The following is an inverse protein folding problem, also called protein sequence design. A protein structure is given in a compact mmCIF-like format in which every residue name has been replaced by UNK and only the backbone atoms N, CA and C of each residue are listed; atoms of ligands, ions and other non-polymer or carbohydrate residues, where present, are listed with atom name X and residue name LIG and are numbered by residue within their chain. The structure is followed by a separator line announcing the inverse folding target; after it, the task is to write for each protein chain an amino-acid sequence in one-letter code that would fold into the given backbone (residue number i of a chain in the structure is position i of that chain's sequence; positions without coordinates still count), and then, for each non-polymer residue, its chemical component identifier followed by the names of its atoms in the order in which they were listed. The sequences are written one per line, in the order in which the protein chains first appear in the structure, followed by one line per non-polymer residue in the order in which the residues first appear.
data_IF_592124648190
#
_entry.id   IF_592124648190
#
_cell.length_a   1.000
_cell.length_b   1.000
_cell.length_c   1.000
_cell.angle_alpha   90.00
_cell.angle_beta   90.00
_cell.angle_gamma   90.00
#
_symmetry.space_group_name_H-M   'P 1'
#
loop_
_entity.id
_entity.type
_entity.pdbx_description
1 polymer ?
#
# COMPACT_ATOMS: atom_id res chain seq x y z
N UNK A 1 -0.01 -17.48 -4.06
CA UNK A 1 1.24 -16.79 -3.44
C UNK A 1 0.78 -15.30 -3.28
N UNK A 2 1.54 -15.26 -2.45
CA UNK A 2 1.43 -13.56 -1.67
C UNK A 2 2.63 -13.13 -1.11
N UNK A 3 3.26 -12.18 -1.00
CA UNK A 3 4.62 -11.15 -0.19
C UNK A 3 4.63 -10.20 -1.50
N UNK A 4 5.78 -9.35 -0.69
CA UNK A 4 6.03 -8.44 -1.63
C UNK A 4 7.23 -8.45 -2.73
N UNK A 5 6.41 -8.74 -3.89
CA UNK A 5 6.57 -9.49 -5.18
C UNK A 5 6.63 -8.44 -6.31
N UNK A 6 7.56 -7.63 -6.82
CA UNK A 6 7.48 -6.43 -7.66
C UNK A 6 6.99 -7.59 -9.11
N UNK A 7 6.02 -7.06 -9.83
CA UNK A 7 5.63 -7.67 -11.43
C UNK A 7 6.95 -8.26 -12.00
N UNK A 8 7.10 -7.13 -12.83
CA UNK A 8 7.90 -7.00 -14.07
C UNK A 8 9.51 -7.86 -13.34
N UNK A 9 10.33 -7.58 -12.15
CA UNK A 9 11.52 -7.99 -11.60
C UNK A 9 11.15 -9.50 -11.43
N UNK A 10 9.98 -9.98 -10.82
CA UNK A 10 9.72 -11.28 -10.27
C UNK A 10 7.88 -12.03 -11.08
N UNK A 11 7.20 -11.39 -10.60
CA UNK A 11 5.84 -12.45 -11.27
C UNK A 11 5.76 -11.94 -12.90
N UNK A 12 6.24 -11.39 -13.40
CA UNK A 12 5.65 -11.59 -14.73
C UNK A 12 6.72 -13.20 -15.67
N UNK A 13 8.11 -13.23 -14.99
CA UNK A 13 8.40 -14.99 -15.16
C UNK A 13 7.85 -15.98 -15.26
N UNK A 14 6.89 -15.56 -14.12
CA UNK A 14 5.82 -16.84 -13.62
C UNK A 14 4.30 -17.02 -14.01
N UNK A 15 4.04 -15.94 -14.72
CA UNK A 15 2.74 -15.18 -15.47
C UNK A 15 2.06 -16.54 -16.12
N UNK A 16 0.98 -17.17 -15.52
CA UNK A 16 -0.15 -18.16 -15.73
C UNK A 16 -1.22 -17.14 -16.75
N UNK A 17 -1.83 -17.37 -17.87
CA UNK A 17 -2.90 -16.90 -18.35
C UNK A 17 -4.14 -17.01 -17.41
N UNK A 18 -4.87 -18.01 -16.30
CA UNK A 18 -5.23 -18.03 -15.43
C UNK A 18 -4.65 -17.51 -14.02
N UNK A 19 -3.97 -16.79 -13.66
CA UNK A 19 -3.60 -16.36 -12.39
C UNK A 19 -4.29 -14.92 -12.32
N UNK A 20 -4.76 -14.92 -11.46
CA UNK A 20 -5.83 -14.02 -10.76
C UNK A 20 -4.85 -12.98 -9.84
N UNK A 21 -4.29 -11.82 -10.60
CA UNK A 21 -3.61 -10.81 -9.78
C UNK A 21 -4.63 -9.94 -8.70
N UNK A 22 -4.12 -10.18 -7.64
CA UNK A 22 -5.06 -9.32 -6.54
C UNK A 22 -3.89 -8.33 -6.11
N UNK A 23 -4.00 -6.85 -5.63
CA UNK A 23 -3.53 -6.18 -4.79
C UNK A 23 -4.84 -5.32 -4.05
N UNK A 24 -3.94 -4.80 -2.87
CA UNK A 24 -4.92 -3.87 -2.25
C UNK A 24 -3.46 -2.73 -2.12
N UNK A 25 -3.99 -1.36 -2.69
CA UNK A 25 -3.55 -0.05 -2.17
C UNK A 25 -4.02 0.33 -1.10
N UNK A 26 -3.32 1.82 -1.03
CA UNK A 26 -3.82 3.21 0.14
C UNK A 26 -3.01 4.12 -0.58
N UNK A 27 -4.01 5.43 -0.26
CA UNK A 27 -3.18 6.63 -0.03
C UNK A 27 -1.81 6.70 -0.24
N UNK A 28 -1.22 7.43 -1.13
CA UNK A 28 -0.03 7.46 -1.07
C UNK A 28 1.11 7.92 -0.04
N UNK A 29 0.24 9.25 0.57
CA UNK A 29 1.15 9.81 1.47
C UNK A 29 0.71 9.20 2.96
N UNK A 30 -0.25 8.35 3.08
CA UNK A 30 -0.93 8.02 4.51
C UNK A 30 -0.58 6.17 4.29
N UNK A 31 0.16 6.15 3.14
CA UNK A 31 0.99 4.94 2.80
C UNK A 31 2.73 5.18 3.33
N UNK A 32 3.21 5.58 2.83
CA UNK A 32 4.53 6.45 3.51
C UNK A 32 4.46 6.94 5.21
N UNK A 33 3.97 7.63 5.55
CA UNK A 33 3.10 7.46 7.34
C UNK A 33 3.25 6.50 7.85
N UNK A 34 2.12 5.17 7.30
CA UNK A 34 2.18 4.30 8.13
C UNK A 34 3.46 3.20 7.73
N UNK A 35 4.36 3.27 7.04
CA UNK A 35 5.52 2.78 6.90
C UNK A 35 6.48 2.89 7.36
N UNK A 36 6.91 4.52 8.10
CA UNK A 36 7.82 5.33 8.90
C UNK A 36 7.22 4.73 10.00
N UNK A 37 5.61 5.11 10.32
CA UNK A 37 4.99 4.21 11.96
C UNK A 37 5.98 2.86 12.21
N UNK A 38 5.77 2.00 11.26
CA UNK A 38 6.05 0.64 11.21
C UNK A 38 7.82 0.51 11.63
N UNK A 39 8.30 1.06 10.53
CA UNK A 39 9.86 1.63 10.89
C UNK A 39 10.23 1.73 12.11
N UNK A 40 9.50 2.60 12.58
CA UNK A 40 9.99 3.24 14.22
C UNK A 40 10.00 2.09 15.06
N UNK A 41 8.52 1.66 15.32
CA UNK A 41 7.75 0.42 15.96
C UNK A 41 9.04 -1.27 16.02
N UNK A 42 9.29 -1.27 14.92
CA UNK A 42 10.55 -2.24 14.71
C UNK A 42 11.65 -2.08 14.75
N UNK A 43 12.13 -0.67 15.30
CA UNK A 43 13.31 -0.10 15.48
C UNK A 43 13.26 -0.19 16.83
N UNK A 44 12.18 0.52 17.57
CA UNK A 44 12.35 0.23 19.28
C UNK A 44 12.54 -1.46 19.46
N UNK A 45 11.36 -2.02 19.05
CA UNK A 45 11.18 -3.71 19.34
C UNK A 45 13.15 -4.55 18.92
N UNK A 46 13.63 -3.80 17.89
CA UNK A 46 15.01 -4.32 17.82
C UNK A 46 15.79 -4.04 19.24
N UNK A 47 15.62 -2.78 19.73
CA UNK A 47 16.91 -2.46 20.49
C UNK A 47 16.22 -3.08 21.28
N UNK A 48 14.94 -3.05 21.81
CA UNK A 48 15.03 -3.93 23.72
C UNK A 48 15.40 -5.49 23.60
N UNK A 49 15.41 -5.51 22.30
CA UNK A 49 16.42 -7.24 21.95
C UNK A 49 17.69 -6.71 21.83
N UNK A 50 18.30 -5.84 22.15
CA UNK A 50 20.32 -5.61 22.06
C UNK A 50 20.71 -5.48 20.73
N UNK A 51 19.65 -5.78 19.65
CA UNK A 51 20.00 -6.12 18.09
C UNK A 51 20.66 -4.71 17.47
N UNK A 52 21.89 -4.74 17.17
CA UNK A 52 22.57 -3.43 16.64
C UNK A 52 21.54 -3.26 15.57
N UNK A 53 21.09 -1.59 15.62
CA UNK A 53 20.96 -0.77 14.38
C UNK A 53 21.68 0.02 12.97
N UNK A 54 21.31 -0.59 12.09
CA UNK A 54 22.58 -0.16 11.47
C UNK A 54 22.17 1.08 10.81
N UNK A 55 21.12 2.13 11.00
CA UNK A 55 20.60 3.31 10.43
C UNK A 55 19.74 4.26 11.26
N UNK A 56 19.62 5.29 11.49
CA UNK A 56 18.37 5.88 12.52
C UNK A 56 18.17 6.87 11.44
N UNK A 57 16.85 7.13 11.06
CA UNK A 57 16.15 8.00 10.02
C UNK A 57 15.54 8.51 10.57
N UNK A 58 15.16 9.82 10.62
CA UNK A 58 14.25 10.36 11.21
C UNK A 58 12.95 10.61 9.90
N UNK A 59 12.08 11.52 10.20
CA UNK A 59 11.02 11.35 9.05
C UNK A 59 11.08 12.20 7.79
N UNK A 60 11.98 13.20 7.79
CA UNK A 60 12.44 13.46 6.63
C UNK A 60 13.55 12.74 5.84
N UNK A 61 14.64 12.54 6.71
CA UNK A 61 15.50 11.65 5.95
C UNK A 61 14.86 10.31 5.28
N UNK A 62 13.67 10.06 5.75
CA UNK A 62 12.96 9.05 5.59
C UNK A 62 12.38 8.65 4.32
N UNK A 63 11.53 9.74 3.99
CA UNK A 63 10.94 9.97 2.97
C UNK A 63 12.05 10.51 1.25
N UNK A 64 13.22 10.69 2.01
CA UNK A 64 14.12 10.98 0.51
C UNK A 64 14.89 9.71 0.21
N UNK A 65 14.70 8.83 1.18
CA UNK A 65 15.34 7.54 0.48
C UNK A 65 14.60 6.75 -0.90
N UNK A 66 15.34 6.94 -1.83
CA UNK A 66 14.35 7.11 -3.48
C UNK A 66 13.78 5.59 -3.28
N UNK A 67 14.41 4.30 -2.55
CA UNK A 67 13.90 2.80 -2.45
C UNK A 67 12.57 2.93 -1.37
N UNK A 68 11.84 3.88 -0.61
CA UNK A 68 10.31 4.12 0.09
C UNK A 68 9.72 5.25 -0.90
N UNK A 69 10.07 5.67 -2.39
CA UNK A 69 9.65 6.31 -3.06
C UNK A 69 8.66 5.49 -3.98
N UNK A 70 7.43 6.67 -4.54
CA UNK A 70 6.84 5.39 -5.56
C UNK A 70 6.86 3.95 -5.75
N UNK A 71 6.14 3.51 -4.02
CA UNK A 71 6.39 1.92 -4.08
C UNK A 71 5.58 1.20 -4.94
N UNK A 72 3.97 1.77 -5.00
CA UNK A 72 3.25 1.26 -5.18
C UNK A 72 3.69 1.09 -7.17
N UNK A 73 4.14 2.24 -7.61
CA UNK A 73 3.95 2.02 -8.97
C UNK A 73 5.23 1.04 -9.15
N UNK A 74 6.66 1.31 -8.53
CA UNK A 74 7.48 0.39 -8.43
C UNK A 74 7.51 -1.15 -8.92
N UNK A 75 6.26 -1.61 -7.37
CA UNK A 75 5.40 -2.79 -7.55
C UNK A 75 4.81 -3.60 -8.78
N UNK A 76 4.05 -2.95 -9.00
CA UNK A 76 3.24 -2.73 -10.03
C UNK A 76 3.76 -2.60 -12.02
N UNK A 77 5.13 -2.18 -11.68
CA UNK A 77 5.83 -1.65 -13.17
C UNK A 77 6.13 -2.97 -13.76
N UNK A 78 5.41 -2.53 -15.41
CA UNK A 78 4.70 -3.71 -16.27
C UNK A 78 3.28 -4.21 -16.03
N UNK A 79 2.38 -4.17 -15.48
CA UNK A 79 1.30 -4.59 -15.00
C UNK A 79 0.18 -3.36 -14.79
N UNK A 80 -0.90 -3.02 -16.12
CA UNK A 80 -1.49 -2.28 -15.92
C UNK A 80 -2.73 -2.48 -14.85
N UNK A 81 -3.72 -1.88 -14.76
CA UNK A 81 -4.00 -1.88 -13.97
C UNK A 81 -5.48 -2.66 -14.14
N UNK A 82 -6.24 -2.59 -15.06
CA UNK A 82 -7.13 -3.23 -16.05
C UNK A 82 -7.20 -5.06 -15.91
N UNK A 83 -5.62 -5.28 -16.28
CA UNK A 83 -5.22 -6.79 -16.07
C UNK A 83 -5.26 -7.47 -14.65
N UNK A 84 -5.49 -6.36 -13.25
CA UNK A 84 -5.77 -6.93 -12.04
C UNK A 84 -7.38 -7.75 -12.36
N UNK A 85 -7.16 -8.85 -11.49
CA UNK A 85 -8.79 -9.73 -11.30
C UNK A 85 -9.17 -8.88 -10.17
N UNK A 86 -8.40 -8.03 -9.48
CA UNK A 86 -9.56 -7.28 -8.02
C UNK A 86 -7.49 -5.90 -7.92
N UNK A 87 -8.82 -4.90 -7.33
CA UNK A 87 -7.76 -3.89 -6.70
C UNK A 87 -8.90 -3.42 -5.77
N UNK A 88 -8.25 -3.64 -4.41
CA UNK A 88 -9.08 -3.45 -3.10
C UNK A 88 -8.19 -1.69 -2.57
N UNK A 89 -8.90 -1.14 -2.04
CA UNK A 89 -8.29 0.46 -1.20
C UNK A 89 -7.98 -0.06 0.75
N UNK A 90 -7.39 0.05 1.08
CA UNK A 90 -7.12 0.25 2.44
C UNK A 90 -7.94 0.80 2.94
N UNK A 91 -8.36 1.81 2.71
CA UNK A 91 -9.41 3.36 3.32
C UNK A 91 -10.73 2.58 3.15
N UNK A 92 -11.17 1.52 2.37
CA UNK A 92 -12.25 0.76 2.53
C UNK A 92 -12.28 -0.50 2.54
N UNK A 93 -11.30 -1.19 3.08
CA UNK A 93 -10.62 -3.02 3.48
C UNK A 93 -11.52 -3.77 3.53
N UNK A 94 -12.60 -3.54 4.71
CA UNK A 94 -13.59 -4.06 4.93
C UNK A 94 -14.70 -4.57 3.65
N UNK A 95 -15.29 -3.46 3.17
CA UNK A 95 -15.74 -3.60 2.12
C UNK A 95 -15.42 -4.31 1.07
N UNK A 96 -13.89 -3.94 0.57
CA UNK A 96 -13.12 -4.67 -0.67
C UNK A 96 -13.09 -6.14 -0.59
N UNK A 97 -12.61 -6.77 1.18
CA UNK A 97 -12.94 -8.06 1.25
C UNK A 97 -13.66 -8.44 0.87
N UNK A 98 -14.99 -8.06 1.54
CA UNK A 98 -16.55 -8.37 0.86
C UNK A 98 -16.67 -8.50 -0.64
N UNK A 99 -15.67 -7.42 -1.26
CA UNK A 99 -16.32 -7.95 -2.58
C UNK A 99 -15.95 -9.24 -3.40
N UNK A 100 -14.38 -8.94 -2.98
CA UNK A 100 -13.38 -9.82 -2.96
C UNK A 100 -14.04 -11.47 -3.14
N UNK A 101 -14.30 -11.83 -1.54
CA UNK A 101 -14.92 -12.66 -1.13
C UNK A 101 -15.88 -13.21 -1.90
N UNK A 102 -17.10 -12.29 -2.13
CA UNK A 102 -18.14 -12.62 -3.48
C UNK A 102 -17.45 -13.16 -4.55
N UNK A 103 -16.71 -12.49 -5.27
CA UNK A 103 -15.87 -12.51 -6.37
C UNK A 103 -15.11 -13.90 -6.76
N UNK A 104 -15.20 -14.41 -5.26
CA UNK A 104 -13.84 -15.89 -5.44
C UNK A 104 -14.42 -17.21 -4.76
N UNK A 105 -16.51 -16.49 -4.57
CA UNK A 105 -17.03 -17.85 -3.91
C UNK A 105 -16.03 -17.65 -2.25
N UNK A 106 -15.69 -16.82 -1.74
CA UNK A 106 -15.11 -17.82 -0.03
C UNK A 106 -16.64 -17.70 0.45
N UNK A 107 -16.17 -18.67 2.04
CA UNK A 107 -16.87 -18.18 2.68
C UNK A 107 -16.10 -17.83 3.72
N UNK A 108 -16.33 -16.31 4.60
CA UNK A 108 -15.70 -15.85 5.24
C UNK A 108 -16.26 -15.31 6.67
N UNK A 109 -16.33 -15.50 8.02
CA UNK A 109 -16.97 -15.07 8.83
C UNK A 109 -16.80 -13.49 8.85
N UNK A 110 -17.72 -13.48 9.48
CA UNK A 110 -18.20 -11.18 9.74
C UNK A 110 -16.88 -11.14 10.44
N UNK A 111 -15.79 -11.46 10.95
CA UNK A 111 -14.66 -10.89 11.81
C UNK A 111 -13.65 -10.88 10.80
N UNK A 112 -13.76 -11.23 9.60
CA UNK A 112 -12.69 -11.27 8.40
C UNK A 112 -12.65 -9.71 7.91
N UNK A 113 -14.01 -9.00 7.92
CA UNK A 113 -14.36 -7.67 7.51
C UNK A 113 -13.83 -6.97 8.78
N UNK A 114 -13.32 -6.84 9.92
CA UNK A 114 -13.30 -5.96 10.36
C UNK A 114 -11.73 -5.37 10.28
N UNK A 115 -11.30 -3.83 10.20
CA UNK A 115 -10.43 -3.48 10.43
C UNK A 115 -9.58 -2.75 11.47
N UNK A 116 -8.66 -3.37 11.77
CA UNK A 116 -8.00 -2.45 12.92
C UNK A 116 -7.60 -1.04 12.70
N UNK A 117 -8.29 0.10 12.58
CA UNK A 117 -7.93 1.28 12.17
C UNK A 117 -7.04 2.01 13.06
N UNK A 118 -5.89 2.45 12.29
CA UNK A 118 -4.90 3.41 13.22
C UNK A 118 -5.71 5.24 13.09
N UNK A 119 -5.60 5.15 14.46
CA UNK A 119 -6.28 6.42 14.79
C UNK A 119 -5.43 7.64 13.66
N UNK A 120 -6.68 8.26 13.29
CA UNK A 120 -5.76 9.78 12.26
C UNK A 120 -5.78 10.60 13.29
N UNK A 121 -4.13 11.26 13.54
CA UNK A 121 -4.36 12.63 14.05
C UNK A 121 -4.76 13.53 13.74
N UNK A 122 -5.07 15.30 14.37
CA UNK A 122 -5.42 16.14 13.62
C UNK A 122 -4.01 16.72 12.90
N UNK A 123 -4.46 17.68 11.93
CA UNK A 123 -3.04 17.55 10.79
C UNK A 123 -3.00 19.33 11.54
N UNK A 124 -1.63 19.83 11.98
CA UNK A 124 -1.38 20.82 11.78
C UNK A 124 -0.58 21.19 10.46
N UNK A 125 -0.10 22.77 10.64
CA UNK A 125 0.66 23.36 9.95
C UNK A 125 1.74 22.50 9.41
N UNK A 126 2.79 21.78 10.06
CA UNK A 126 3.77 21.34 10.26
C UNK A 126 3.74 20.10 9.40
N UNK A 127 2.51 19.36 9.66
CA UNK A 127 1.84 17.99 9.41
C UNK A 127 1.31 18.27 7.98
N UNK A 128 0.97 19.35 7.27
CA UNK A 128 0.73 19.90 5.93
C UNK A 128 1.98 20.03 5.26
N UNK A 129 2.65 20.34 5.73
CA UNK A 129 4.28 20.80 4.53
C UNK A 129 4.87 19.30 4.78
N UNK A 130 5.09 18.82 5.51
CA UNK A 130 5.79 17.36 5.52
C UNK A 130 4.80 16.36 4.30
N UNK A 131 3.33 16.24 4.79
CA UNK A 131 2.45 15.99 3.34
C UNK A 131 2.42 15.86 2.00
N UNK A 132 2.38 17.42 2.22
CA UNK A 132 2.73 17.64 0.58
C UNK A 132 4.54 17.59 -0.13
N UNK A 133 5.03 17.39 0.50
CA UNK A 133 6.77 17.01 0.46
C UNK A 133 6.45 15.60 0.04
N UNK A 134 5.90 14.47 0.69
CA UNK A 134 5.81 13.14 1.05
C UNK A 134 5.11 13.06 -0.41
N UNK A 135 3.90 14.03 -1.26
CA UNK A 135 3.18 13.87 -2.01
C UNK A 135 4.00 14.24 -3.44
N UNK A 136 4.85 15.10 -2.96
CA UNK A 136 5.82 15.57 -4.58
C UNK A 136 6.80 14.49 -4.41
N UNK A 137 7.49 13.76 -3.71
CA UNK A 137 8.63 12.66 -3.80
C UNK A 137 7.71 11.92 -4.54
N UNK A 138 6.57 11.19 -4.11
CA UNK A 138 5.40 10.31 -4.78
C UNK A 138 4.55 10.36 -5.58
N UNK A 139 5.38 10.99 -6.69
CA UNK A 139 4.06 11.58 -8.24
C UNK A 139 3.50 10.36 -9.05
N UNK A 140 4.45 9.70 -8.98
CA UNK A 140 4.02 8.69 -10.14
C UNK A 140 2.81 7.06 -8.92
N UNK A 141 2.88 6.51 -7.69
CA UNK A 141 2.10 6.35 -6.57
C UNK A 141 0.78 7.61 -6.58
N UNK A 142 1.03 8.61 -6.68
CA UNK A 142 -0.88 9.69 -7.12
C UNK A 142 -1.32 9.33 -8.15
N UNK A 143 -0.57 9.35 -9.28
CA UNK A 143 -1.28 9.20 -10.24
C UNK A 143 -1.45 7.80 -10.27
N UNK A 144 -0.99 6.58 -10.14
CA UNK A 144 -1.51 5.33 -10.31
C UNK A 144 -2.56 5.30 -9.32
N UNK A 145 -2.87 5.77 -7.89
CA UNK A 145 -3.59 5.83 -7.04
C UNK A 145 -4.95 6.35 -7.35
N UNK A 146 -4.76 7.41 -7.98
CA UNK A 146 -5.88 8.14 -8.40
C UNK A 146 -6.48 7.56 -9.97
N UNK A 147 -5.42 6.65 -10.75
CA UNK A 147 -6.57 6.23 -11.49
C UNK A 147 -7.52 4.65 -11.07
N UNK A 148 -6.32 3.98 -10.03
CA UNK A 148 -7.21 3.03 -9.48
C UNK A 148 -8.32 3.40 -8.56
N UNK A 149 -8.36 5.05 -8.12
CA UNK A 149 -9.88 4.81 -7.64
C UNK A 149 -11.04 5.23 -8.62
N UNK A 150 -10.43 6.04 -9.69
CA UNK A 150 -11.78 6.28 -10.88
C UNK A 150 -11.96 4.91 -11.68
N UNK A 151 -11.17 3.99 -11.73
CA UNK A 151 -12.02 3.02 -12.40
C UNK A 151 -12.30 2.05 -11.00
N UNK A 152 -12.06 2.05 -9.76
CA UNK A 152 -13.53 1.62 -8.52
C UNK A 152 -14.60 1.96 -8.80
N UNK A 153 -14.67 3.66 -8.77
CA UNK A 153 -15.71 4.58 -8.82
C UNK A 153 -16.63 4.26 -10.18
N UNK A 154 -15.99 4.20 -11.65
CA UNK A 154 -16.92 3.45 -12.34
C UNK A 154 -17.32 1.89 -12.09
N UNK A 155 -17.34 1.13 -10.88
CA UNK A 155 -17.45 -0.06 -11.00
C UNK A 155 -16.73 -1.17 -11.82
N UNK A 156 -15.60 -1.33 -12.58
CA UNK A 156 -14.61 -1.66 -13.11
C UNK A 156 -14.17 -3.25 -12.07
N UNK A 157 -14.19 -3.44 -10.80
CA UNK A 157 -13.91 -4.22 -10.29
C UNK A 157 -15.01 -4.63 -9.12
N UNK A 158 -15.97 -4.14 -9.63
CA UNK A 158 -17.52 -4.68 -8.86
C UNK A 158 -17.60 -5.85 -8.98
#
# INVERSE_FOLDING_TARGET
MHGHLPYRSFLAHYHHPEAKFITFMRDPVERVLSNFRYYRKMKAARLKTGKTIRHHYDLETFIELKKRQNVMARFLDGLELTDLFFLGLQEQFGQDVRLLSNKLLWELPETAFQIKKNPTRPTDETDKAIRQRIAALNQADIQLYNRAVALKASGYWQ
#
